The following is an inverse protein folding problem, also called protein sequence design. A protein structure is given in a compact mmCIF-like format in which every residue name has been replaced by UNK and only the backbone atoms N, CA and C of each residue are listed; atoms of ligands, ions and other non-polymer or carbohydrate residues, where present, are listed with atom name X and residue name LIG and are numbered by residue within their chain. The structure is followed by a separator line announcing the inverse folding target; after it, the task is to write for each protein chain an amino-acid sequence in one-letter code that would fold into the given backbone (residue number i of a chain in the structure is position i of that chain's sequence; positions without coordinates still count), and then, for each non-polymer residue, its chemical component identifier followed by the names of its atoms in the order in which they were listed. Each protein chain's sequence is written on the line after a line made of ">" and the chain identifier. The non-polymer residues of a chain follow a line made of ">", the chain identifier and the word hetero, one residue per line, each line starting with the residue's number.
data_IF_752833825196
#
_entry.id   IF_752833825196
#
_cell.length_a   1.000
_cell.length_b   1.000
_cell.length_c   1.000
_cell.angle_alpha   90.00
_cell.angle_beta   90.00
_cell.angle_gamma   90.00
#
_symmetry.space_group_name_H-M   'P 1'
#
loop_
_entity.id
_entity.type
_entity.pdbx_description
1 polymer ?
#
# COMPACT_ATOMS: atom_id res chain seq x y z
N UNK A 1 -27.18 -75.64 -10.42
CA UNK A 1 -27.36 -74.52 -9.81
C UNK A 1 -27.17 -72.93 -10.14
N UNK A 2 -28.17 -72.39 -10.39
CA UNK A 2 -27.81 -71.15 -11.12
C UNK A 2 -28.15 -70.15 -9.90
N UNK A 3 -27.03 -69.09 -9.64
CA UNK A 3 -27.11 -68.31 -8.51
C UNK A 3 -27.56 -66.75 -9.38
N UNK A 4 -28.49 -66.01 -9.36
CA UNK A 4 -29.14 -64.76 -9.98
C UNK A 4 -28.81 -63.96 -8.84
N UNK A 5 -27.73 -62.75 -9.06
CA UNK A 5 -27.39 -61.99 -8.27
C UNK A 5 -28.41 -60.64 -8.89
N UNK A 6 -29.22 -60.46 -8.13
CA UNK A 6 -29.66 -58.89 -8.11
C UNK A 6 -29.03 -57.66 -7.81
N UNK A 7 -28.74 -57.04 -8.45
CA UNK A 7 -27.88 -55.57 -8.44
C UNK A 7 -29.11 -54.89 -7.90
N UNK A 8 -29.28 -54.28 -7.12
CA UNK A 8 -30.27 -53.08 -6.62
C UNK A 8 -29.52 -51.76 -6.83
N UNK A 9 -29.41 -51.01 -8.02
CA UNK A 9 -28.97 -49.90 -7.68
C UNK A 9 -29.77 -48.95 -7.42
N UNK A 10 -29.91 -47.95 -6.27
CA UNK A 10 -30.34 -46.59 -5.93
C UNK A 10 -29.93 -45.61 -6.49
N UNK A 11 -31.05 -45.14 -7.00
CA UNK A 11 -30.47 -43.48 -7.61
C UNK A 11 -31.29 -42.98 -6.48
N UNK A 12 -29.89 -41.61 -6.51
CA UNK A 12 -30.23 -40.50 -5.26
C UNK A 12 -30.76 -39.47 -6.22
N UNK A 13 -31.94 -38.67 -6.25
CA UNK A 13 -32.12 -37.62 -6.87
C UNK A 13 -32.33 -35.92 -5.91
N UNK A 14 -30.72 -35.48 -6.18
CA UNK A 14 -30.81 -34.46 -5.11
C UNK A 14 -31.24 -33.19 -5.97
N UNK A 15 -32.33 -32.53 -5.59
CA UNK A 15 -32.91 -31.02 -6.13
C UNK A 15 -32.21 -30.03 -5.50
N UNK A 16 -31.34 -29.51 -5.91
CA UNK A 16 -31.33 -27.62 -5.49
C UNK A 16 -31.94 -26.77 -5.99
N UNK A 17 -32.65 -26.07 -5.49
CA UNK A 17 -33.68 -24.68 -6.01
C UNK A 17 -32.82 -23.62 -4.98
N UNK A 18 -32.60 -23.11 -5.90
CA UNK A 18 -31.65 -21.77 -5.89
C UNK A 18 -32.58 -21.02 -5.61
N UNK A 19 -32.92 -19.82 -4.58
CA UNK A 19 -34.12 -18.76 -4.49
C UNK A 19 -33.08 -17.90 -4.40
N UNK A 20 -32.92 -16.93 -5.76
CA UNK A 20 -31.38 -15.39 -5.34
C UNK A 20 -32.84 -14.35 -5.00
N UNK A 21 -32.83 -13.67 -3.76
CA UNK A 21 -33.73 -12.24 -3.70
C UNK A 21 -32.64 -11.46 -3.32
N UNK A 22 -32.76 -10.28 -4.85
CA UNK A 22 -32.31 -9.01 -5.24
C UNK A 22 -33.36 -8.16 -3.89
N UNK A 23 -32.67 -7.72 -3.31
CA UNK A 23 -33.15 -6.20 -2.51
C UNK A 23 -31.92 -4.93 -2.92
N UNK A 24 -32.61 -4.23 -3.58
CA UNK A 24 -31.87 -3.30 -4.02
C UNK A 24 -32.58 -2.35 -3.48
N UNK A 25 -31.81 -1.07 -2.48
CA UNK A 25 -32.24 -0.12 -1.91
C UNK A 25 -31.65 1.01 -2.42
N UNK A 26 -32.26 2.10 -3.47
CA UNK A 26 -31.54 3.17 -3.84
C UNK A 26 -31.82 4.45 -2.57
N UNK A 27 -30.69 5.08 -2.10
CA UNK A 27 -31.24 5.86 -1.30
C UNK A 27 -30.10 7.22 -1.89
N UNK A 28 -31.57 8.05 -2.69
CA UNK A 28 -30.99 9.07 -3.03
C UNK A 28 -30.69 10.31 -1.96
N UNK A 29 -29.50 10.39 -1.89
CA UNK A 29 -29.59 12.19 -1.11
C UNK A 29 -28.94 12.82 -2.21
N UNK A 30 -29.65 14.36 -1.94
CA UNK A 30 -29.00 15.57 -3.14
C UNK A 30 -28.36 15.87 -2.33
N UNK A 31 -26.68 15.98 -2.29
CA UNK A 31 -25.98 17.27 -1.77
C UNK A 31 -25.94 18.23 -3.01
N UNK A 32 -26.02 19.49 -2.36
CA UNK A 32 -25.27 20.48 -3.48
C UNK A 32 -23.64 20.55 -3.52
N UNK A 33 -23.23 19.56 -3.72
CA UNK A 33 -21.36 19.63 -4.18
C UNK A 33 -20.95 18.59 -5.02
N UNK A 34 -20.30 18.94 -5.98
CA UNK A 34 -20.01 17.25 -7.05
C UNK A 34 -19.03 16.08 -5.94
N UNK A 35 -20.06 15.20 -5.43
CA UNK A 35 -19.17 13.93 -5.23
C UNK A 35 -20.08 13.23 -6.43
N UNK A 36 -18.65 12.44 -6.52
CA UNK A 36 -18.82 11.26 -7.40
C UNK A 36 -18.92 9.97 -5.99
N UNK A 37 -19.94 9.21 -6.29
CA UNK A 37 -20.19 7.91 -5.13
C UNK A 37 -19.70 6.93 -5.80
N UNK A 38 -19.10 6.06 -5.56
CA UNK A 38 -18.76 4.94 -6.31
C UNK A 38 -19.48 3.92 -4.58
N UNK A 39 -20.48 2.84 -5.58
CA UNK A 39 -21.07 2.26 -4.78
C UNK A 39 -20.37 0.66 -5.45
N UNK A 40 -19.57 0.33 -4.75
CA UNK A 40 -18.87 -1.68 -4.67
C UNK A 40 -20.19 -1.85 -4.21
N UNK A 41 -21.32 -3.03 -4.78
CA UNK A 41 -22.20 -3.73 -4.17
C UNK A 41 -21.44 -5.53 -4.11
N UNK A 42 -20.68 -6.14 -3.25
CA UNK A 42 -20.55 -7.29 -3.22
C UNK A 42 -21.54 -8.30 -2.85
N UNK A 43 -21.75 -9.48 -4.06
CA UNK A 43 -23.28 -10.00 -3.89
C UNK A 43 -22.65 -11.33 -3.47
N UNK A 44 -23.17 -12.05 -2.31
CA UNK A 44 -22.78 -13.08 -1.84
C UNK A 44 -23.73 -14.05 -2.03
N UNK A 45 -23.42 -15.08 -2.43
CA UNK A 45 -24.89 -16.15 -2.52
C UNK A 45 -24.84 -17.19 -2.00
N UNK A 46 -25.91 -17.40 -1.06
CA UNK A 46 -25.87 -18.81 -0.04
C UNK A 46 -26.98 -19.67 -1.12
N UNK A 47 -26.31 -21.00 -1.19
CA UNK A 47 -26.54 -21.80 -1.81
C UNK A 47 -27.54 -22.69 -0.30
N UNK A 48 -28.55 -23.27 -0.51
CA UNK A 48 -29.12 -23.87 0.60
C UNK A 48 -29.20 -25.21 -0.19
N UNK A 49 -28.50 -26.62 0.30
CA UNK A 49 -29.11 -27.74 -0.14
C UNK A 49 -30.01 -28.28 0.72
N UNK A 50 -31.00 -28.80 0.18
CA UNK A 50 -31.38 -29.62 1.41
C UNK A 50 -31.81 -30.84 0.63
N UNK A 51 -31.57 -31.72 1.89
CA UNK A 51 -31.19 -33.54 0.93
C UNK A 51 -32.34 -33.88 2.12
N UNK A 52 -33.36 -34.86 1.71
CA UNK A 52 -34.28 -35.51 2.11
C UNK A 52 -33.67 -36.79 3.23
N UNK A 53 -33.08 -36.81 4.03
CA UNK A 53 -33.19 -37.86 5.13
C UNK A 53 -34.03 -37.47 6.51
N UNK A 54 -33.98 -38.65 6.62
CA UNK A 54 -35.38 -38.84 7.70
C UNK A 54 -35.13 -38.38 9.27
N UNK A 55 -34.02 -37.22 9.35
CA UNK A 55 -33.78 -36.60 10.54
C UNK A 55 -33.62 -34.91 9.94
N UNK A 56 -34.34 -34.17 10.11
CA UNK A 56 -34.85 -32.93 9.41
C UNK A 56 -33.71 -31.93 10.82
N UNK A 57 -31.94 -31.46 9.94
CA UNK A 57 -31.52 -30.74 10.36
C UNK A 57 -31.82 -29.74 9.92
N UNK A 58 -32.12 -28.65 10.29
CA UNK A 58 -32.22 -27.62 9.25
C UNK A 58 -31.09 -26.13 9.80
N UNK A 59 -30.14 -26.31 9.05
CA UNK A 59 -29.05 -25.56 8.80
C UNK A 59 -29.55 -23.83 8.66
N UNK A 60 -29.86 -22.79 9.21
CA UNK A 60 -30.00 -21.65 8.65
C UNK A 60 -28.56 -20.82 8.81
N UNK A 61 -28.45 -20.48 7.55
CA UNK A 61 -27.18 -19.37 7.28
C UNK A 61 -27.53 -18.29 7.47
N UNK A 62 -27.33 -17.10 7.90
CA UNK A 62 -27.83 -16.10 7.63
C UNK A 62 -26.11 -15.16 7.14
N UNK A 63 -26.90 -14.90 6.22
CA UNK A 63 -25.66 -13.82 5.66
C UNK A 63 -25.76 -12.23 5.98
N UNK A 64 -24.74 -11.89 5.96
CA UNK A 64 -24.68 -10.35 6.72
C UNK A 64 -23.84 -10.25 5.48
N UNK A 65 -24.32 -9.05 4.52
CA UNK A 65 -23.97 -8.00 3.75
C UNK A 65 -23.72 -7.06 4.07
N UNK A 66 -22.40 -6.39 3.86
CA UNK A 66 -21.88 -5.09 4.19
C UNK A 66 -22.09 -4.40 3.13
N UNK A 67 -22.02 -3.27 2.61
CA UNK A 67 -22.34 -2.64 2.08
C UNK A 67 -21.19 -1.21 2.30
N UNK A 68 -19.84 -1.57 1.71
CA UNK A 68 -19.32 -0.17 1.81
C UNK A 68 -19.25 0.82 1.24
N UNK A 69 -19.66 1.88 1.31
CA UNK A 69 -20.56 3.08 0.56
C UNK A 69 -18.73 3.53 0.51
N UNK A 70 -18.02 3.79 -0.19
CA UNK A 70 -16.85 4.51 -0.56
C UNK A 70 -17.38 6.30 -1.03
N UNK A 71 -17.69 6.98 -0.21
CA UNK A 71 -17.79 8.29 -0.72
C UNK A 71 -16.13 9.08 -1.10
N UNK A 72 -15.59 9.03 -2.02
CA UNK A 72 -15.12 9.54 -2.63
C UNK A 72 -14.96 11.46 -2.67
N UNK A 73 -14.22 11.86 -1.95
CA UNK A 73 -14.46 13.66 -1.62
C UNK A 73 -13.38 14.02 -2.78
N UNK A 74 -14.10 14.30 -4.04
CA UNK A 74 -13.38 15.57 -5.19
C UNK A 74 -13.25 16.54 -4.72
N UNK A 75 -12.17 16.84 -4.44
CA UNK A 75 -10.88 17.18 -5.04
C UNK A 75 -9.75 15.73 -4.61
N UNK A 76 -9.42 15.28 -3.93
CA UNK A 76 -8.20 14.50 -3.33
C UNK A 76 -7.58 13.59 -4.34
N UNK A 77 -7.01 13.32 -4.48
CA UNK A 77 -5.82 12.27 -5.14
C UNK A 77 -5.59 10.82 -4.13
N UNK A 78 -6.01 10.21 -3.96
CA UNK A 78 -5.17 8.99 -2.46
C UNK A 78 -4.40 8.70 -3.50
N UNK A 79 -3.76 8.33 -1.65
CA UNK A 79 -2.19 7.62 -1.83
C UNK A 79 -2.62 6.51 -0.70
N UNK A 80 -2.03 5.43 -1.42
CA UNK A 80 -1.81 4.04 -0.68
C UNK A 80 -0.05 4.01 -0.65
N UNK A 81 0.77 4.18 0.68
CA UNK A 81 1.71 4.27 0.91
C UNK A 81 2.49 3.28 1.43
N UNK A 82 3.87 2.89 1.13
CA UNK A 82 4.44 1.81 2.10
C UNK A 82 6.12 2.26 1.68
N UNK A 83 6.37 1.35 3.37
CA UNK A 83 7.54 1.24 3.16
C UNK A 83 8.48 0.02 3.84
N UNK A 84 9.28 -0.35 3.36
CA UNK A 84 9.97 -1.69 3.38
C UNK A 84 11.35 -0.86 4.90
N UNK A 85 11.03 -1.69 5.96
CA UNK A 85 12.06 -1.31 6.83
C UNK A 85 13.18 -2.43 7.66
N UNK A 86 14.00 -2.05 8.11
CA UNK A 86 15.29 -2.83 8.53
C UNK A 86 14.89 -2.77 10.30
N UNK A 87 14.92 -3.87 10.60
CA UNK A 87 14.52 -4.31 12.02
C UNK A 87 15.68 -3.51 13.09
N UNK A 88 17.18 -3.22 12.73
CA UNK A 88 18.33 -3.06 13.03
C UNK A 88 18.37 -1.71 12.06
N UNK A 89 19.35 -1.03 13.32
CA UNK A 89 20.16 0.31 12.89
C UNK A 89 19.19 1.01 13.19
N UNK A 90 19.50 2.28 12.43
CA UNK A 90 18.77 3.96 12.64
C UNK A 90 16.99 3.74 12.05
N UNK A 91 16.50 2.63 11.42
CA UNK A 91 15.12 2.90 10.36
C UNK A 91 14.05 2.62 11.84
N UNK A 92 14.13 1.59 12.52
CA UNK A 92 13.45 1.97 13.63
C UNK A 92 13.40 2.72 14.08
N UNK A 93 14.09 3.67 14.46
CA UNK A 93 13.95 4.78 15.26
C UNK A 93 13.16 6.06 15.01
N UNK A 94 13.70 5.92 13.43
CA UNK A 94 13.18 6.72 12.40
C UNK A 94 11.93 6.76 12.40
N UNK A 95 11.78 5.63 11.81
CA UNK A 95 9.95 5.24 11.88
C UNK A 95 9.25 5.56 12.63
N UNK A 96 9.59 5.38 13.98
CA UNK A 96 8.96 5.57 14.93
C UNK A 96 8.37 6.74 15.23
N UNK A 97 9.94 7.75 14.99
CA UNK A 97 9.57 9.18 15.31
C UNK A 97 8.58 10.00 13.96
N UNK A 98 8.60 8.99 13.34
CA UNK A 98 7.51 9.73 12.00
C UNK A 98 6.28 8.62 12.03
N UNK A 99 5.95 7.88 12.65
CA UNK A 99 4.82 7.54 13.16
C UNK A 99 3.95 8.06 14.60
N UNK A 100 5.10 8.91 15.32
CA UNK A 100 4.41 10.05 16.53
C UNK A 100 3.88 11.28 15.68
N UNK A 101 4.86 11.80 14.86
CA UNK A 101 4.53 13.12 14.16
C UNK A 101 3.51 12.70 13.44
N UNK A 102 2.91 11.72 13.09
CA UNK A 102 2.41 11.20 11.96
C UNK A 102 2.75 11.75 10.39
N UNK A 103 4.03 11.95 10.10
CA UNK A 103 4.86 12.39 9.01
C UNK A 103 5.35 11.00 7.91
N UNK A 104 5.88 11.59 7.06
CA UNK A 104 5.72 10.61 5.58
C UNK A 104 4.73 9.37 5.51
N UNK A 105 4.91 8.12 5.54
CA UNK A 105 4.11 7.24 5.08
C UNK A 105 2.50 7.44 6.32
N UNK A 106 2.91 7.59 7.18
CA UNK A 106 2.05 7.58 8.24
C UNK A 106 0.84 9.16 8.14
N UNK A 107 1.11 9.69 7.20
CA UNK A 107 0.82 10.64 6.68
C UNK A 107 -0.33 10.53 5.19
N UNK A 108 0.26 9.54 4.79
CA UNK A 108 -0.98 9.02 3.36
C UNK A 108 -2.20 8.84 3.64
N UNK A 109 -3.17 8.58 2.90
CA UNK A 109 -4.69 8.31 3.05
C UNK A 109 -4.66 6.79 3.78
N UNK A 110 -3.53 5.75 3.23
CA UNK A 110 -3.34 4.56 3.92
C UNK A 110 -2.13 4.27 3.57
N UNK A 111 -1.27 3.39 4.88
CA UNK A 111 -0.45 3.13 4.59
C UNK A 111 0.02 1.64 4.91
N UNK A 112 0.93 1.46 4.39
CA UNK A 112 1.92 -0.16 4.61
C UNK A 112 3.08 -0.29 5.55
N UNK A 113 3.97 -1.42 6.36
CA UNK A 113 4.87 -1.28 6.75
C UNK A 113 5.52 -2.60 6.62
N UNK A 114 6.42 -2.60 6.08
CA UNK A 114 7.32 -3.99 5.72
C UNK A 114 8.38 -4.25 6.61
N UNK A 115 8.73 -5.17 7.68
CA UNK A 115 9.87 -5.38 8.08
C UNK A 115 10.77 -6.79 7.53
N UNK A 116 12.14 -6.69 7.59
CA UNK A 116 12.58 -8.44 7.69
C UNK A 116 12.79 -8.91 9.39
N UNK A 117 11.54 -8.58 9.84
CA UNK A 117 12.01 -9.68 10.85
C UNK A 117 11.34 -10.95 10.59
N UNK A 118 12.40 -11.93 11.63
CA UNK A 118 11.72 -13.61 11.64
C UNK A 118 10.37 -13.67 12.90
N UNK A 119 9.29 -13.86 11.53
CA UNK A 119 8.31 -14.47 12.35
C UNK A 119 7.78 -14.30 13.58
N UNK A 120 7.75 -13.07 13.88
CA UNK A 120 6.40 -12.61 14.79
C UNK A 120 5.41 -11.93 14.35
N UNK A 121 4.02 -11.94 13.36
CA UNK A 121 2.95 -11.12 12.85
C UNK A 121 2.34 -10.25 14.32
N UNK A 122 2.73 -8.77 13.93
CA UNK A 122 1.90 -8.15 14.63
C UNK A 122 2.59 -6.98 15.29
N UNK A 123 3.14 -6.82 16.11
CA UNK A 123 3.67 -5.67 16.73
C UNK A 123 5.07 -5.02 16.82
N UNK A 124 5.36 -3.91 15.87
CA UNK A 124 6.66 -3.94 16.17
C UNK A 124 7.03 -2.73 17.37
N UNK A 125 7.72 -3.54 17.86
CA UNK A 125 8.05 -2.39 19.41
C UNK A 125 9.02 -1.74 19.06
N UNK A 126 9.44 -0.37 18.83
CA UNK A 126 10.34 0.79 18.86
C UNK A 126 10.33 1.92 19.91
N UNK A 127 11.42 1.70 20.41
CA UNK A 127 11.71 2.37 21.73
C UNK A 127 12.01 3.82 21.60
N UNK A 128 11.48 5.08 21.64
CA UNK A 128 11.32 6.16 21.14
C UNK A 128 11.65 6.98 22.63
N UNK A 129 12.56 7.82 22.83
CA UNK A 129 12.14 8.68 24.14
C UNK A 129 12.27 7.93 25.82
N UNK A 130 12.72 6.71 25.43
CA UNK A 130 12.38 5.36 26.34
C UNK A 130 11.04 4.93 26.50
N UNK A 131 10.04 4.99 25.80
CA UNK A 131 8.36 4.69 25.60
C UNK A 131 8.65 4.31 24.62
N UNK A 132 7.79 2.43 25.02
CA UNK A 132 7.74 1.77 23.70
C UNK A 132 6.61 2.02 23.04
N UNK A 133 6.74 2.18 21.45
CA UNK A 133 5.80 2.38 20.91
C UNK A 133 5.41 1.15 19.57
N UNK A 134 4.33 1.11 19.62
CA UNK A 134 4.26 -0.34 18.32
C UNK A 134 3.55 -0.09 17.15
N UNK A 135 4.10 -0.30 16.14
CA UNK A 135 3.52 -0.19 14.46
C UNK A 135 3.66 -1.44 13.85
N UNK A 136 2.34 -1.32 13.09
CA UNK A 136 2.05 -2.44 12.31
C UNK A 136 2.38 -2.74 11.07
N UNK A 137 3.40 -4.15 10.94
CA UNK A 137 4.14 -4.16 10.05
C UNK A 137 3.53 -5.97 9.65
N UNK A 138 4.18 -6.05 8.49
CA UNK A 138 4.10 -7.01 7.62
C UNK A 138 5.53 -8.09 7.80
N UNK A 139 6.18 -8.88 7.87
CA UNK A 139 7.30 -9.58 7.69
C UNK A 139 7.52 -10.06 7.11
N UNK A 140 8.84 -9.97 6.71
CA UNK A 140 9.13 -10.86 5.06
C UNK A 140 10.90 -11.25 5.74
N UNK A 141 10.03 -12.55 5.09
CA UNK A 141 11.19 -13.70 5.18
C UNK A 141 12.70 -13.31 4.50
N UNK A 142 12.59 -12.61 3.54
CA UNK A 142 13.66 -12.62 2.55
C UNK A 142 14.85 -11.68 3.16
N UNK A 143 15.89 -12.61 2.96
CA UNK A 143 17.45 -12.05 3.31
C UNK A 143 17.66 -10.90 2.37
N UNK A 144 18.70 -9.99 2.44
CA UNK A 144 19.48 -9.20 1.88
C UNK A 144 20.91 -10.09 1.26
N UNK A 145 21.20 -9.75 0.54
CA UNK A 145 22.41 -11.14 -0.46
C UNK A 145 23.47 -10.93 -0.47
N UNK A 146 23.65 -9.38 -0.29
CA UNK A 146 24.74 -8.81 -0.13
C UNK A 146 25.00 -6.96 -0.57
N UNK A 147 26.12 -6.62 -1.30
CA UNK A 147 26.28 -5.10 -1.43
C UNK A 147 26.47 -5.21 -2.86
N UNK A 148 25.66 -4.79 -3.98
CA UNK A 148 26.34 -4.21 -5.54
C UNK A 148 27.49 -3.73 -5.65
N UNK A 149 27.81 -3.92 -6.67
CA UNK A 149 29.34 -3.35 -7.43
C UNK A 149 29.10 -2.97 -8.04
N UNK A 150 28.90 -1.46 -8.75
CA UNK A 150 29.01 -1.30 -10.44
C UNK A 150 30.12 -1.30 -10.91
N UNK A 151 31.46 -1.49 -10.98
CA UNK A 151 32.53 -2.35 -11.75
C UNK A 151 32.03 -3.42 -11.98
N UNK A 152 30.94 -4.49 -11.74
CA UNK A 152 30.80 -5.44 -12.37
C UNK A 152 29.76 -5.83 -13.08
N UNK A 153 30.03 -6.46 -14.51
CA UNK A 153 28.85 -6.81 -15.63
C UNK A 153 27.71 -6.91 -14.96
N UNK A 154 26.06 -6.14 -15.43
CA UNK A 154 25.48 -6.86 -15.36
C UNK A 154 24.52 -6.14 -13.44
N UNK A 155 25.37 -5.27 -12.91
CA UNK A 155 25.31 -4.65 -11.53
C UNK A 155 24.75 -3.05 -11.91
N UNK A 156 23.22 -2.78 -11.26
CA UNK A 156 23.07 -1.49 -11.80
C UNK A 156 23.13 -0.64 -10.14
N UNK A 157 23.42 -1.17 -9.21
CA UNK A 157 23.51 -0.28 -7.60
C UNK A 157 24.87 -0.47 -6.84
N UNK A 158 25.33 0.32 -6.52
CA UNK A 158 25.89 0.17 -5.24
C UNK A 158 25.63 -0.02 -3.45
N UNK A 159 24.40 -0.10 -3.61
CA UNK A 159 23.78 -0.03 -2.53
C UNK A 159 23.55 -2.02 -1.94
N UNK A 160 22.54 -2.33 -1.23
CA UNK A 160 21.80 -4.02 -0.96
C UNK A 160 21.03 -4.14 -2.06
N UNK A 161 21.76 -5.05 -2.48
CA UNK A 161 21.06 -5.85 -3.63
C UNK A 161 19.60 -6.55 -2.60
N UNK A 162 18.45 -5.98 -2.76
CA UNK A 162 17.14 -5.59 -1.80
C UNK A 162 16.19 -6.10 -2.46
N UNK A 163 16.39 -6.31 -4.11
CA UNK A 163 15.05 -6.42 -5.19
C UNK A 163 14.55 -7.70 -5.02
N UNK A 164 15.06 -8.66 -4.43
CA UNK A 164 14.58 -9.98 -3.42
C UNK A 164 12.89 -9.67 -2.72
N UNK A 165 13.31 -8.98 -1.57
CA UNK A 165 13.21 -8.24 -0.64
C UNK A 165 11.56 -7.30 -0.80
N UNK A 166 12.04 -6.76 -1.99
CA UNK A 166 11.00 -5.86 -2.45
C UNK A 166 9.91 -6.38 -3.64
N UNK A 167 10.61 -7.30 -4.07
CA UNK A 167 9.19 -8.78 -4.77
C UNK A 167 8.74 -9.12 -3.95
N UNK A 168 8.85 -9.67 -2.90
CA UNK A 168 8.14 -10.25 -1.68
C UNK A 168 7.01 -9.17 -1.01
N UNK A 169 7.65 -7.51 -0.55
CA UNK A 169 7.09 -6.86 -0.30
C UNK A 169 5.54 -6.31 -1.26
N UNK A 170 6.12 -6.27 -2.78
CA UNK A 170 4.70 -6.34 -3.71
C UNK A 170 3.92 -7.43 -3.75
N UNK A 171 4.38 -8.77 -3.90
CA UNK A 171 3.52 -10.23 -3.56
C UNK A 171 2.35 -9.80 -2.08
N UNK A 172 2.73 -9.48 -1.10
CA UNK A 172 2.46 -9.56 -0.04
C UNK A 172 1.13 -8.07 -0.13
N UNK A 173 1.97 -7.12 -0.82
CA UNK A 173 0.95 -5.53 -0.61
C UNK A 173 -0.18 -6.02 -1.99
N UNK A 174 0.12 -6.86 -2.82
CA UNK A 174 -0.99 -7.06 -3.59
C UNK A 174 -2.22 -8.16 -3.33
N UNK A 175 -1.92 -9.30 -2.40
CA UNK A 175 -2.42 -9.96 -1.69
C UNK A 175 -3.40 -9.36 -0.88
N UNK A 176 -2.60 -8.27 0.34
CA UNK A 176 -3.43 -7.65 1.20
C UNK A 176 -4.51 -6.64 0.19
N UNK A 177 -4.72 -6.36 -1.00
CA UNK A 177 -5.19 -5.46 -2.02
C UNK A 177 -6.10 -4.56 -1.35
N UNK A 178 -5.72 -3.93 -0.42
CA UNK A 178 -6.22 -2.27 0.14
C UNK A 178 -5.63 -1.18 -0.78
N UNK A 179 -4.80 -1.03 -1.67
CA UNK A 179 -4.18 -0.40 -2.23
C UNK A 179 -5.12 0.00 -3.69
N UNK A 180 -6.13 -1.15 -3.71
CA UNK A 180 -7.27 -1.13 -5.24
C UNK A 180 -8.39 -0.02 -4.83
N UNK A 181 -8.27 0.76 -3.61
CA UNK A 181 -9.39 1.71 -2.77
C UNK A 181 -8.61 3.08 -3.57
N UNK A 182 -7.09 3.19 -3.82
CA UNK A 182 -6.65 3.66 -3.56
C UNK A 182 -6.31 4.61 -5.52
N UNK A 183 -5.71 5.70 -5.24
CA UNK A 183 -5.33 6.51 -6.98
C UNK A 183 -3.82 5.75 -7.03
N UNK A 184 -2.99 6.14 -6.21
CA UNK A 184 -1.25 5.83 -6.74
C UNK A 184 -1.26 5.06 -5.77
N UNK A 185 0.07 4.12 -5.33
CA UNK A 185 1.16 3.57 -4.53
C UNK A 185 2.17 3.79 -5.00
N UNK A 186 2.99 4.34 -3.41
CA UNK A 186 4.01 5.00 -3.30
C UNK A 186 4.49 4.46 -2.19
N UNK A 187 6.07 3.75 -2.96
CA UNK A 187 6.62 3.32 -2.36
C UNK A 187 7.83 4.29 -1.97
N UNK A 188 8.14 4.41 -0.64
CA UNK A 188 9.02 5.13 0.26
C UNK A 188 10.12 4.85 0.81
N UNK A 189 11.64 5.26 0.89
CA UNK A 189 12.71 4.81 1.50
C UNK A 189 12.27 5.30 3.16
N UNK A 190 13.04 4.70 4.14
CA UNK A 190 12.66 5.09 5.03
C UNK A 190 12.78 6.78 5.78
N UNK A 191 14.39 6.51 4.78
CA UNK A 191 15.18 7.87 5.30
C UNK A 191 15.22 9.21 4.32
N UNK A 192 13.71 8.91 3.64
CA UNK A 192 13.27 9.69 3.06
C UNK A 192 12.22 10.80 4.12
N UNK A 193 12.56 12.35 3.76
CA UNK A 193 11.56 13.20 4.46
C UNK A 193 10.86 13.56 3.38
N UNK A 194 9.10 12.83 3.37
CA UNK A 194 7.99 12.85 2.32
C UNK A 194 6.99 13.95 2.39
N UNK A 195 6.41 14.09 1.77
CA UNK A 195 5.37 15.05 2.26
C UNK A 195 4.05 14.70 1.10
N UNK A 196 3.14 14.07 1.58
CA UNK A 196 2.36 13.28 0.95
C UNK A 196 1.20 14.16 0.10
N UNK A 197 0.92 15.47 0.56
CA UNK A 197 0.22 16.64 0.57
C UNK A 197 0.63 17.29 -0.55
N UNK A 198 2.02 17.87 -0.77
CA UNK A 198 2.60 17.96 -2.16
C UNK A 198 2.65 16.52 -3.35
N UNK A 199 2.44 15.64 -2.88
CA UNK A 199 2.80 14.19 -4.08
C UNK A 199 1.33 14.85 -4.83
N UNK A 200 0.48 14.54 -3.95
CA UNK A 200 -1.29 14.73 -4.47
C UNK A 200 -1.73 15.52 -5.48
N UNK A 201 -0.99 17.26 -4.91
CA UNK A 201 -1.14 18.49 -5.68
C UNK A 201 -0.43 18.09 -7.12
N UNK A 202 0.70 17.16 -6.92
CA UNK A 202 1.48 16.95 -8.12
C UNK A 202 0.95 15.83 -9.11
N UNK A 203 0.16 14.94 -8.49
CA UNK A 203 -0.07 13.76 -9.29
C UNK A 203 -2.13 14.25 -9.85
N UNK A 204 -2.19 15.55 -9.32
CA UNK A 204 -3.64 15.95 -9.01
C UNK A 204 -4.19 15.89 -10.90
N UNK A 205 -3.52 16.54 -11.97
CA UNK A 205 -3.79 16.61 -13.31
C UNK A 205 -3.09 15.28 -14.06
N UNK A 206 -2.70 14.64 -13.40
CA UNK A 206 -2.35 13.04 -13.86
C UNK A 206 -3.34 11.78 -13.42
N UNK A 207 -4.43 12.30 -12.62
CA UNK A 207 -4.70 11.27 -11.94
C UNK A 207 -5.64 10.90 -12.35
N UNK A 208 -6.83 11.81 -13.26
CA UNK A 208 -7.81 11.51 -14.55
C UNK A 208 -7.50 10.24 -15.69
N UNK A 209 -6.33 10.77 -16.29
CA UNK A 209 -5.47 10.05 -17.43
C UNK A 209 -5.00 8.78 -17.01
N UNK A 210 -4.27 8.75 -15.65
CA UNK A 210 -3.88 7.58 -15.13
C UNK A 210 -4.44 6.25 -14.25
N UNK A 211 -5.78 6.69 -14.59
CA UNK A 211 -6.95 5.93 -13.97
C UNK A 211 -8.00 5.46 -14.78
N UNK A 212 -7.49 6.29 -16.01
CA UNK A 212 -8.48 5.87 -16.96
C UNK A 212 -8.26 4.71 -17.35
N UNK A 213 -9.27 3.92 -18.00
CA UNK A 213 -9.10 2.55 -18.54
C UNK A 213 -8.43 2.26 -19.54
N UNK A 214 -7.31 1.80 -19.54
CA UNK A 214 -6.06 1.14 -20.54
C UNK A 214 -4.87 1.70 -20.33
N UNK A 215 -4.84 2.61 -19.42
CA UNK A 215 -4.04 3.66 -18.88
C UNK A 215 -3.20 3.48 -17.91
N UNK A 216 -1.67 3.38 -17.59
CA UNK A 216 -1.34 2.92 -16.36
C UNK A 216 -0.12 3.98 -16.57
N UNK A 217 0.46 4.43 -15.36
CA UNK A 217 2.00 5.12 -15.90
C UNK A 217 2.72 5.12 -14.19
N UNK A 218 3.80 5.70 -14.61
CA UNK A 218 4.66 5.58 -12.96
C UNK A 218 5.65 6.76 -13.32
N UNK A 219 6.04 7.49 -12.20
CA UNK A 219 6.85 8.65 -12.40
C UNK A 219 8.22 8.38 -12.22
N UNK A 220 9.18 8.70 -13.66
CA UNK A 220 10.35 9.10 -13.39
C UNK A 220 11.20 10.55 -12.59
N UNK A 221 11.76 10.18 -11.67
CA UNK A 221 12.23 11.47 -10.87
C UNK A 221 13.65 11.40 -10.94
N UNK A 222 14.62 10.98 -11.81
CA UNK A 222 15.88 11.06 -11.46
C UNK A 222 16.28 10.94 -13.18
N UNK A 223 17.01 12.72 -14.15
CA UNK A 223 17.52 12.02 -15.36
C UNK A 223 19.25 12.09 -15.15
N UNK A 224 19.68 12.01 -14.17
CA UNK A 224 20.95 11.68 -13.99
C UNK A 224 21.50 10.04 -14.28
N UNK A 225 22.75 9.55 -14.65
CA UNK A 225 23.34 8.48 -15.36
C UNK A 225 24.39 8.19 -14.00
N UNK A 226 24.03 7.05 -13.53
CA UNK A 226 24.67 6.00 -11.97
C UNK A 226 25.43 5.13 -12.77
N UNK A 227 26.77 5.01 -13.34
CA UNK A 227 27.82 4.61 -13.45
C UNK A 227 28.11 4.24 -15.02
N UNK A 228 29.05 3.89 -15.46
CA UNK A 228 29.90 3.76 -16.83
C UNK A 228 28.84 3.15 -18.02
N UNK A 229 27.76 2.45 -17.31
CA UNK A 229 27.11 1.55 -18.15
C UNK A 229 25.57 1.89 -18.66
N UNK A 230 25.16 2.82 -18.07
CA UNK A 230 23.88 3.09 -17.92
C UNK A 230 23.98 4.67 -18.75
N UNK A 231 22.78 3.97 -19.98
CA UNK A 231 22.62 4.38 -20.63
C UNK A 231 21.04 5.09 -21.04
N UNK A 232 19.88 5.07 -19.90
CA UNK A 232 18.77 5.53 -19.34
C UNK A 232 18.60 6.57 -19.08
N UNK A 233 17.90 7.47 -20.08
CA UNK A 233 17.91 9.13 -19.62
C UNK A 233 17.14 9.72 -18.82
N UNK A 234 16.36 8.62 -18.37
CA UNK A 234 15.38 8.95 -16.90
C UNK A 234 15.33 7.63 -16.11
N UNK A 235 15.28 8.28 -14.71
CA UNK A 235 15.05 6.84 -13.66
C UNK A 235 13.95 6.99 -12.86
N UNK A 236 13.23 5.93 -12.61
CA UNK A 236 12.41 5.89 -11.23
C UNK A 236 13.66 5.94 -9.90
N UNK A 237 13.79 6.58 -9.46
CA UNK A 237 15.07 6.96 -8.29
C UNK A 237 14.28 6.25 -7.21
N UNK A 238 14.41 5.37 -5.99
CA UNK A 238 14.02 4.65 -5.13
C UNK A 238 13.93 5.14 -4.43
N UNK A 239 14.19 6.11 -3.49
CA UNK A 239 13.77 6.80 -2.74
C UNK A 239 12.54 7.46 -2.40
N UNK A 240 11.59 7.41 -3.39
CA UNK A 240 10.77 7.54 -3.55
C UNK A 240 9.73 7.20 -5.03
N UNK A 241 9.38 6.40 -4.81
CA UNK A 241 8.42 5.53 -6.49
C UNK A 241 7.13 5.69 -6.19
N UNK A 242 6.48 5.96 -7.45
CA UNK A 242 5.37 6.69 -7.51
C UNK A 242 4.63 5.74 -8.62
N UNK A 243 3.48 4.83 -8.46
CA UNK A 243 2.84 4.42 -9.36
C UNK A 243 0.80 4.65 -9.33
N UNK A 244 0.57 4.73 -10.58
CA UNK A 244 -0.72 4.55 -10.75
C UNK A 244 -1.06 2.99 -10.27
N UNK A 245 -2.38 2.99 -9.74
CA UNK A 245 -3.46 1.92 -9.25
C UNK A 245 -3.27 0.93 -10.47
N UNK A 246 -3.78 1.64 -11.81
CA UNK A 246 -3.09 0.81 -13.36
C UNK A 246 -1.84 -0.01 -13.41
N UNK A 247 -1.04 0.38 -13.30
CA UNK A 247 0.10 0.27 -13.10
C UNK A 247 0.80 -0.60 -12.19
N UNK A 248 0.27 -0.87 -10.96
CA UNK A 248 0.05 -1.84 -10.43
C UNK A 248 -0.83 -3.16 -10.16
N UNK A 249 -1.54 -2.51 -11.64
CA UNK A 249 -2.62 -3.48 -12.18
C UNK A 249 -2.00 -4.34 -12.74
N UNK A 250 -1.66 -3.78 -13.92
CA UNK A 250 -0.83 -4.33 -14.88
C UNK A 250 0.29 -5.31 -14.09
N UNK A 251 0.95 -5.28 -13.28
CA UNK A 251 1.89 -6.17 -12.57
C UNK A 251 0.93 -7.33 -11.72
N UNK A 252 0.04 -6.91 -11.49
CA UNK A 252 -0.42 -8.19 -10.01
C UNK A 252 -1.25 -9.29 -11.85
N UNK A 253 -1.36 -8.12 -12.94
CA UNK A 253 -2.62 -9.23 -13.52
C UNK A 253 -1.49 -10.45 -14.46
N UNK A 254 -0.39 -10.98 -13.89
CA UNK A 254 0.35 -12.04 -14.68
C UNK A 254 1.67 -11.30 -15.17
N UNK A 255 1.74 -9.76 -14.73
CA UNK A 255 3.20 -9.06 -14.79
C UNK A 255 4.27 -8.82 -14.10
N UNK A 256 4.26 -9.34 -12.91
CA UNK A 256 5.27 -9.46 -11.99
C UNK A 256 6.14 -10.99 -12.69
N UNK A 257 5.52 -12.33 -13.07
CA UNK A 257 6.00 -13.34 -13.56
C UNK A 257 6.51 -12.76 -14.40
N UNK A 258 6.38 -11.85 -15.41
CA UNK A 258 6.79 -11.47 -17.06
C UNK A 258 8.26 -11.21 -16.38
N UNK A 259 8.41 -10.32 -15.32
CA UNK A 259 8.97 -9.22 -14.90
C UNK A 259 10.43 -10.11 -14.24
N UNK A 260 9.60 -11.19 -13.34
CA UNK A 260 11.19 -11.90 -12.71
C UNK A 260 11.54 -12.67 -13.42
N UNK A 261 11.25 -13.21 -14.96
CA UNK A 261 12.40 -13.43 -16.10
C UNK A 261 13.03 -12.79 -16.56
N UNK A 262 13.64 -11.51 -16.27
CA UNK A 262 14.40 -10.73 -16.70
C UNK A 262 15.69 -11.29 -15.74
N UNK A 263 16.93 -10.77 -16.35
CA UNK A 263 17.96 -11.02 -15.45
C UNK A 263 18.26 -9.86 -14.70
N UNK A 264 17.55 -9.64 -13.87
CA UNK A 264 17.45 -8.62 -12.41
C UNK A 264 18.43 -9.24 -11.02
N UNK A 265 19.37 -9.87 -10.99
CA UNK A 265 20.25 -10.61 -9.94
C UNK A 265 21.18 -9.88 -9.75
N UNK A 266 21.92 -8.49 -10.44
CA UNK A 266 22.35 -7.78 -10.09
C UNK A 266 21.60 -6.37 -9.95
N UNK A 267 20.54 -6.14 -10.05
CA UNK A 267 19.98 -4.93 -10.33
C UNK A 267 19.73 -4.46 -9.16
N UNK A 268 19.66 -3.10 -8.41
CA UNK A 268 18.63 -2.74 -7.62
C UNK A 268 16.90 -2.56 -7.71
N UNK A 269 16.23 -2.52 -6.55
CA UNK A 269 14.99 -3.14 -6.88
C UNK A 269 14.61 -1.86 -7.20
N UNK A 270 14.72 -1.00 -7.59
CA UNK A 270 14.11 0.86 -8.25
C UNK A 270 14.27 0.93 -9.59
N UNK A 271 15.65 0.34 -10.16
CA UNK A 271 15.87 -0.53 -11.53
C UNK A 271 14.94 -1.49 -12.10
N UNK A 272 14.59 -2.40 -11.26
CA UNK A 272 13.86 -3.70 -11.65
C UNK A 272 12.07 -3.22 -11.80
N UNK A 273 11.82 -2.44 -10.61
CA UNK A 273 10.30 -1.77 -11.12
C UNK A 273 10.18 -1.12 -12.55
N UNK A 274 11.03 -0.27 -13.01
CA UNK A 274 11.47 0.30 -14.09
C UNK A 274 11.31 -0.44 -14.85
N UNK A 275 12.60 -1.10 -15.04
CA UNK A 275 12.13 -2.39 -16.13
C UNK A 275 11.12 -2.94 -16.50
N UNK A 276 10.69 -3.46 -15.27
CA UNK A 276 9.14 -4.44 -15.39
C UNK A 276 8.16 -3.24 -16.30
N UNK A 277 8.22 -2.18 -15.13
CA UNK A 277 6.86 -1.31 -15.98
C UNK A 277 7.34 -1.21 -17.25
N UNK A 278 8.21 -0.75 -17.62
CA UNK A 278 8.46 -0.95 -19.49
C UNK A 278 8.16 -1.96 -20.26
N UNK A 279 8.12 -2.92 -19.60
CA UNK A 279 8.04 -4.65 -20.17
C UNK A 279 6.73 -4.73 -20.28
N UNK A 280 6.09 -4.17 -19.48
CA UNK A 280 4.35 -4.06 -19.23
C UNK A 280 3.47 -2.72 -19.82
N UNK A 281 4.41 -2.00 -20.90
CA UNK A 281 3.81 -1.06 -21.56
C UNK A 281 3.55 0.08 -20.79
N UNK A 282 3.80 0.21 -19.56
CA UNK A 282 3.32 1.40 -18.51
C UNK A 282 3.97 2.81 -18.65
N UNK A 283 3.54 3.68 -19.26
CA UNK A 283 3.98 4.86 -19.64
C UNK A 283 4.94 5.67 -18.42
N UNK A 284 5.70 6.41 -18.87
CA UNK A 284 7.00 7.24 -17.79
C UNK A 284 5.94 8.53 -18.23
N UNK A 285 6.29 8.75 -16.95
CA UNK A 285 5.53 10.63 -16.56
C UNK A 285 7.12 11.00 -15.73
N UNK A 286 7.99 12.23 -16.60
CA UNK A 286 9.06 12.65 -16.25
C UNK A 286 8.92 13.71 -15.16
N UNK A 287 9.23 13.73 -13.81
CA UNK A 287 9.16 14.78 -12.59
C UNK A 287 10.72 14.69 -12.21
N UNK A 288 11.70 15.72 -12.27
CA UNK A 288 12.83 15.40 -12.16
C UNK A 288 12.75 16.87 -11.03
N UNK A 289 11.92 17.25 -10.56
CA UNK A 289 11.83 18.22 -9.61
C UNK A 289 11.08 18.12 -8.29
N UNK A 290 11.14 15.87 -8.60
CA UNK A 290 9.88 15.30 -7.19
C UNK A 290 11.02 15.55 -6.15
N UNK A 291 12.21 15.09 -6.24
CA UNK A 291 13.01 14.52 -5.22
C UNK A 291 14.44 15.61 -4.89
N UNK A 292 14.67 16.22 -3.65
CA UNK A 292 15.87 16.88 -3.43
C UNK A 292 16.90 15.48 -3.22
N UNK A 293 17.73 15.33 -3.82
CA UNK A 293 18.87 13.55 -3.65
C UNK A 293 19.79 14.72 -4.25
N UNK A 294 21.48 14.22 -3.52
CA UNK A 294 22.45 14.64 -4.05
C UNK A 294 23.41 13.93 -5.33
N UNK A 295 22.72 12.97 -5.31
CA UNK A 295 23.16 11.48 -6.09
C UNK A 295 22.17 11.81 -7.42
N UNK A 296 21.26 12.66 -7.54
CA UNK A 296 20.45 13.23 -8.34
C UNK A 296 19.95 14.99 -8.56
N UNK A 297 19.36 15.27 -8.28
CA UNK A 297 19.26 17.01 -7.53
C UNK A 297 19.28 17.22 -6.74
N UNK A 298 20.53 17.63 -5.85
CA UNK A 298 20.17 18.41 -4.53
C UNK A 298 19.44 19.41 -4.68
N UNK A 299 18.66 19.52 -3.34
CA UNK A 299 17.87 20.74 -3.05
C UNK A 299 18.10 20.85 -1.30
N UNK A 300 18.10 22.29 -1.40
CA UNK A 300 17.60 22.71 0.07
C UNK A 300 16.17 22.39 0.84
N UNK A 301 15.83 21.79 2.05
CA UNK A 301 14.71 21.25 2.78
C UNK A 301 13.81 22.76 2.55
N UNK A 302 14.62 23.74 2.01
CA UNK A 302 13.03 24.94 1.84
C UNK A 302 12.59 25.40 1.03
N UNK A 303 13.05 23.72 -0.06
CA UNK A 303 12.26 24.06 -1.41
C UNK A 303 11.32 23.44 -1.54
N UNK A 304 10.08 24.25 -1.58
CA UNK A 304 8.74 23.75 -1.59
C UNK A 304 8.24 22.95 -2.74
N UNK A 305 8.78 23.35 -3.62
CA UNK A 305 8.54 22.36 -5.15
C UNK A 305 9.10 21.19 -4.70
N UNK A 306 9.89 20.84 -3.48
CA UNK A 306 10.27 19.00 -3.58
C UNK A 306 9.05 18.57 -2.87
N UNK A 307 9.08 17.15 -3.28
CA UNK A 307 7.96 16.30 -2.58
C UNK A 307 8.91 15.30 -1.27
N UNK A 308 10.15 15.25 -1.79
CA UNK A 308 10.75 13.97 -0.71
C UNK A 308 12.51 15.10 -0.82
N UNK A 309 12.68 14.65 -0.02
CA UNK A 309 14.26 14.94 0.64
C UNK A 309 15.10 13.61 0.72
N UNK A 310 16.03 13.31 0.41
CA UNK A 310 16.61 11.95 0.90
C UNK A 310 18.63 12.18 0.79
N UNK A 311 19.06 11.92 1.82
CA UNK A 311 18.91 11.07 2.71
C UNK A 311 18.78 10.99 4.15
N UNK A 312 18.19 11.20 5.13
CA UNK A 312 18.29 11.26 6.34
C UNK A 312 18.51 9.87 7.04
N UNK A 313 19.49 9.54 8.13
CA UNK A 313 19.74 8.41 8.47
C UNK A 313 19.70 8.75 10.00
N UNK A 314 19.23 9.68 10.58
CA UNK A 314 18.93 9.48 12.21
C UNK A 314 17.81 10.97 12.35
N UNK A 315 16.92 10.43 13.53
CA UNK A 315 15.49 11.29 13.58
C UNK A 315 15.68 12.89 13.72
N UNK A 316 17.08 13.38 13.73
CA UNK A 316 17.17 14.57 14.22
C UNK A 316 17.79 15.47 12.63
N UNK A 317 18.33 15.34 12.16
CA UNK A 317 18.56 16.04 11.09
C UNK A 317 17.67 15.33 9.91
N UNK A 318 16.68 14.29 10.06
CA UNK A 318 15.04 14.05 9.43
C UNK A 318 14.13 14.73 9.74
N UNK A 319 13.97 15.29 10.84
CA UNK A 319 13.01 16.59 11.31
C UNK A 319 13.74 18.18 11.13
N UNK A 320 15.04 17.76 11.63
CA UNK A 320 15.21 19.53 10.99
C UNK A 320 14.87 19.73 9.75
N UNK A 321 14.71 18.66 8.39
CA UNK A 321 15.26 19.00 7.15
C UNK A 321 12.52 19.01 7.42
N UNK A 322 12.24 18.33 8.05
CA UNK A 322 10.62 18.18 7.47
C UNK A 322 10.55 19.85 8.40
N UNK A 323 11.16 20.03 9.60
CA UNK A 323 10.53 21.34 10.08
C UNK A 323 11.42 22.96 8.84
N UNK A 324 12.20 22.71 8.63
CA UNK A 324 12.55 23.36 7.64
C UNK A 324 11.55 23.38 5.91
N UNK A 325 11.12 22.47 5.53
CA UNK A 325 10.49 22.08 4.47
C UNK A 325 8.54 22.59 4.78
N UNK A 326 8.52 22.38 6.43
CA UNK A 326 6.94 22.90 6.64
C UNK A 326 6.58 24.45 6.61
N UNK A 327 7.92 24.83 7.19
CA UNK A 327 8.12 26.05 7.80
C UNK A 327 7.50 25.85 9.35
N UNK A 328 7.75 26.68 10.19
CA UNK A 328 7.13 26.64 11.70
C UNK A 328 5.88 26.63 11.62
N UNK A 329 4.93 27.42 10.91
CA UNK A 329 3.53 27.66 11.38
C UNK A 329 2.77 26.30 10.47
N UNK A 330 3.35 25.81 9.18
CA UNK A 330 2.79 24.18 9.07
C UNK A 330 3.00 23.16 9.95
N UNK A 331 4.85 23.44 10.39
CA UNK A 331 4.52 21.81 11.70
C UNK A 331 4.13 22.31 12.40
N UNK A 332 3.18 23.74 13.43
CA UNK A 332 2.50 23.43 14.51
C UNK A 332 1.23 23.03 14.14
N UNK A 333 0.92 23.40 12.72
CA UNK A 333 -0.38 23.36 12.93
C UNK A 333 -1.24 22.17 12.02
N UNK A 334 0.04 21.05 11.38
CA UNK A 334 0.38 19.82 11.30
C UNK A 334 0.37 19.03 12.75
N UNK A 335 0.71 19.50 13.76
CA UNK A 335 1.22 18.55 15.34
C UNK A 335 0.07 19.25 16.34
N UNK A 336 -0.67 19.63 16.06
CA UNK A 336 -1.77 20.32 16.57
C UNK A 336 -2.87 19.54 15.99
N UNK A 337 -2.90 19.29 14.81
CA UNK A 337 -3.47 18.67 13.89
C UNK A 337 -4.07 16.84 14.58
N UNK A 338 -2.47 16.22 14.31
CA UNK A 338 -2.47 15.40 15.30
C UNK A 338 -2.82 14.87 16.81
N UNK A 339 -2.31 16.04 17.40
CA UNK A 339 -3.07 15.96 18.53
C UNK A 339 -4.49 16.11 19.12
N UNK A 340 -5.09 16.66 18.33
CA UNK A 340 -6.42 16.63 18.07
C UNK A 340 -7.22 15.17 17.82
N UNK A 341 -6.60 14.79 16.84
CA UNK A 341 -7.07 13.04 16.28
C UNK A 341 -7.15 12.44 17.31
N UNK A 342 -5.86 12.24 18.11
CA UNK A 342 -5.74 11.30 19.10
C UNK A 342 -6.70 11.52 19.95
N UNK A 343 -6.94 12.46 20.38
CA UNK A 343 -7.89 13.06 21.53
C UNK A 343 -9.23 12.48 21.27
N UNK A 344 -9.45 12.93 20.17
CA UNK A 344 -10.90 12.60 19.39
C UNK A 344 -10.63 10.60 19.52
N UNK A 345 -9.61 10.00 19.21
CA UNK A 345 -9.63 8.55 19.54
C UNK A 345 -9.99 8.23 20.52
N UNK A 346 -9.41 8.65 21.58
CA UNK A 346 -9.46 8.27 22.80
C UNK A 346 -10.90 8.63 23.57
N UNK A 347 -11.65 9.63 23.07
CA UNK A 347 -12.62 9.22 23.48
C UNK A 347 -13.87 7.79 23.15
N UNK A 348 -13.57 8.76 21.84
CA UNK A 348 -14.17 7.26 21.05
C UNK A 348 -14.35 6.04 21.85
N UNK A 349 -12.69 5.47 22.48
CA UNK A 349 -13.00 4.25 23.01
C UNK A 349 -13.33 4.25 24.41
N UNK A 350 -13.11 5.35 25.32
CA UNK A 350 -13.80 4.89 26.59
C UNK A 350 -15.50 5.46 26.68
N UNK A 351 -15.90 6.06 25.04
CA UNK A 351 -17.21 6.20 25.25
C UNK A 351 -17.81 4.08 24.77
N UNK A 352 -17.28 3.65 24.36
CA UNK A 352 -17.40 2.34 24.26
C UNK A 352 -17.60 1.16 25.18
N UNK A 353 -16.49 1.84 26.38
CA UNK A 353 -16.24 1.02 27.77
C UNK A 353 -17.82 1.32 28.81
N UNK A 354 -18.62 1.93 28.23
CA UNK A 354 -19.55 2.61 29.70
C UNK A 354 -20.83 2.00 29.17
N UNK A 355 -21.33 1.06 27.81
CA UNK A 355 -22.24 0.53 27.95
C UNK A 355 -22.70 -0.63 28.99
N UNK A 356 -23.65 0.15 29.68
CA UNK A 356 -23.90 -0.96 30.59
C UNK A 356 -24.43 -2.23 30.43
N UNK A 357 -23.89 -3.49 31.54
CA UNK A 357 -24.12 -4.54 31.65
C UNK A 357 -25.69 -5.01 31.66
N UNK A 358 -26.49 -5.58 30.34
CA UNK A 358 -27.83 -6.04 30.80
C UNK A 358 -27.95 -6.47 31.93
N UNK A 359 -28.45 -6.39 32.55
CA UNK A 359 -29.04 -7.22 33.84
C UNK A 359 -29.86 -8.10 33.13
N UNK A 360 -29.82 -9.29 33.20
CA UNK A 360 -30.72 -10.44 33.02
C UNK A 360 -31.45 -10.38 34.57
N UNK A 361 -32.80 -10.10 34.15
CA UNK A 361 -33.90 -10.66 34.97
C UNK A 361 -34.70 -11.79 34.83
#
# INVERSE_FOLDING_TARGET
>A
TTTTTTTTMTMTMTMTTTRTTTRTATTTTRTTSTSTTLTRTSTQTTTQTTTPTTSSTTTTSTTRTTTVTTTRRWPWVSLFCFSVVRTTGYEPILLGAQHEKRASIFDCDEHMVFSNEEASAGEWNVWEHGNLKTIDHVPIEVQVTGMGDLSKPGVTTNSFLNTKVFLKAWDLLIKDGRFWEHDWVVKVDPDAVFFPDRLQDRLKPLTSYGLSEGNAMYIVNCDRQFGAQDTMPAKLFGSLEVFSRNAINAYAHGGAQRCQQMDWKGWGEDYFMQMCMDLLGVEQHADFKMIGDDRCHAASCFDQERVAFHDFKDAAGYFKCWYEAMGPQGAEDHLAQVRADRLARQERVGEVEVLPSASAS
#
